data_IF_966397458110
#
_entry.id   IF_966397458110
#
_cell.length_a   1.000
_cell.length_b   1.000
_cell.length_c   1.000
_cell.angle_alpha   90.00
_cell.angle_beta   90.00
_cell.angle_gamma   90.00
#
_symmetry.space_group_name_H-M   'P 1'
#
loop_
_entity.id
_entity.type
_entity.pdbx_description
1 polymer ?
#
# COMPACT_ATOMS: atom_id res chain seq x y z
N UNK A 1 10.38 14.00 -2.66
CA UNK A 1 10.34 12.43 -2.47
C UNK A 1 11.27 11.81 -2.12
N UNK A 2 11.39 11.39 -0.69
CA UNK A 2 12.38 10.25 -0.53
C UNK A 2 11.54 8.93 -0.21
N UNK A 3 12.69 7.70 -0.93
CA UNK A 3 12.04 6.11 -0.82
C UNK A 3 12.70 5.37 0.10
N UNK A 4 12.75 4.70 0.75
CA UNK A 4 13.92 3.49 1.44
C UNK A 4 12.93 2.38 0.76
N UNK A 5 13.69 1.15 0.88
CA UNK A 5 13.65 0.23 0.95
C UNK A 5 14.52 -0.53 1.81
N UNK A 6 12.95 -1.18 2.93
CA UNK A 6 13.72 -1.68 4.33
C UNK A 6 13.59 -3.07 4.28
N UNK A 7 14.65 -3.87 5.18
CA UNK A 7 14.90 -5.06 5.10
C UNK A 7 15.95 -5.10 6.50
N UNK A 8 16.34 -6.27 6.85
CA UNK A 8 16.56 -6.50 8.22
C UNK A 8 17.88 -5.82 8.62
N UNK A 9 18.71 -5.17 7.51
CA UNK A 9 19.85 -4.54 7.92
C UNK A 9 19.26 -3.04 8.33
N UNK A 10 18.61 -2.34 7.88
CA UNK A 10 18.48 -1.27 7.36
C UNK A 10 17.00 -0.71 8.07
N UNK A 11 16.27 -1.40 8.64
CA UNK A 11 15.03 -0.97 9.42
C UNK A 11 15.06 0.04 10.49
N UNK A 12 15.79 -0.21 11.41
CA UNK A 12 16.32 0.98 12.53
C UNK A 12 16.48 2.13 12.29
N UNK A 13 17.01 2.67 10.86
CA UNK A 13 17.05 3.46 10.20
C UNK A 13 16.41 4.33 9.70
N UNK A 14 14.98 3.71 9.64
CA UNK A 14 13.88 4.73 9.62
C UNK A 14 13.61 6.07 10.49
N UNK A 15 13.88 6.14 11.45
CA UNK A 15 13.99 8.03 12.10
C UNK A 15 14.95 8.19 11.80
N UNK A 16 15.97 7.91 11.36
CA UNK A 16 16.80 9.29 10.63
C UNK A 16 16.52 9.42 9.02
N UNK A 17 16.10 8.45 8.26
CA UNK A 17 15.79 8.33 7.06
C UNK A 17 14.56 9.64 6.76
N UNK A 18 14.11 9.76 7.74
CA UNK A 18 12.31 10.47 7.70
C UNK A 18 13.02 12.01 8.66
N UNK A 19 13.87 12.00 9.34
CA UNK A 19 14.13 13.16 9.59
C UNK A 19 15.15 13.73 8.48
N UNK A 20 16.08 13.29 7.84
CA UNK A 20 16.67 13.33 6.55
C UNK A 20 15.69 13.88 5.28
N UNK A 21 14.98 13.10 5.56
CA UNK A 21 13.82 13.72 4.63
C UNK A 21 13.18 15.05 4.72
N UNK A 22 12.80 15.65 5.88
CA UNK A 22 12.61 16.70 6.09
C UNK A 22 13.81 17.83 5.97
N UNK A 23 14.79 17.26 6.30
CA UNK A 23 16.45 18.14 6.46
C UNK A 23 16.17 18.84 5.22
N UNK A 24 16.41 18.29 4.59
CA UNK A 24 16.46 18.33 2.56
C UNK A 24 15.30 18.73 2.14
N UNK A 25 14.00 19.12 2.76
CA UNK A 25 13.21 19.89 2.05
C UNK A 25 12.23 18.94 1.33
N UNK A 26 12.27 17.79 1.24
CA UNK A 26 11.12 16.82 0.61
C UNK A 26 10.12 17.00 1.61
N UNK A 27 9.00 16.64 0.75
CA UNK A 27 7.49 16.95 1.32
C UNK A 27 6.60 15.43 1.44
N UNK A 28 7.18 13.90 0.90
CA UNK A 28 6.88 12.87 1.64
C UNK A 28 7.84 11.86 1.31
N UNK A 29 8.03 10.99 2.22
CA UNK A 29 8.70 9.58 2.52
C UNK A 29 7.75 8.42 2.31
N UNK A 30 8.32 7.28 1.66
CA UNK A 30 7.64 6.36 1.28
C UNK A 30 8.78 5.37 1.61
N UNK A 31 7.66 4.79 2.84
CA UNK A 31 8.96 3.01 2.95
C UNK A 31 8.39 2.21 2.41
N UNK A 32 8.89 1.46 1.19
CA UNK A 32 8.68 -0.03 0.86
C UNK A 32 9.28 -1.08 1.56
N UNK A 33 7.69 -2.43 1.84
CA UNK A 33 8.87 -3.36 2.28
C UNK A 33 8.91 -4.24 1.07
N UNK A 34 9.47 -4.99 1.11
CA UNK A 34 10.14 -5.73 0.18
C UNK A 34 9.48 -6.67 -0.30
N UNK A 35 8.97 -6.93 -1.71
CA UNK A 35 8.15 -8.32 -2.01
C UNK A 35 8.88 -9.05 -2.82
N UNK A 36 9.53 -10.29 -2.54
CA UNK A 36 10.59 -11.10 -3.40
C UNK A 36 9.75 -12.10 -4.34
N UNK A 37 9.79 -11.40 -5.57
CA UNK A 37 9.58 -11.85 -6.63
C UNK A 37 10.53 -11.38 -7.87
N UNK A 38 10.57 -12.00 -9.02
CA UNK A 38 11.52 -11.22 -9.87
C UNK A 38 13.30 -12.34 -9.48
N UNK A 39 13.50 -10.88 -9.63
CA UNK A 39 15.31 -11.33 -9.26
C UNK A 39 15.23 -10.67 -7.84
N UNK A 40 14.37 -10.52 -7.10
CA UNK A 40 14.65 -10.22 -5.59
C UNK A 40 14.26 -11.66 -4.48
N UNK A 41 13.94 -12.95 -5.47
CA UNK A 41 13.49 -14.24 -5.10
C UNK A 41 15.14 -14.68 -4.52
N UNK A 42 14.83 -14.79 -3.56
CA UNK A 42 15.79 -15.19 -2.36
C UNK A 42 17.04 -14.48 -1.48
N UNK A 43 16.56 -13.05 -1.65
CA UNK A 43 17.05 -12.15 -0.95
C UNK A 43 16.66 -12.45 0.31
N UNK A 44 17.05 -11.83 1.52
CA UNK A 44 16.99 -11.52 3.18
C UNK A 44 15.96 -10.60 2.72
N UNK A 45 14.56 -10.68 3.39
CA UNK A 45 13.08 -10.42 3.78
C UNK A 45 13.48 -10.02 4.95
N UNK A 46 12.43 -9.00 5.60
CA UNK A 46 12.62 -8.56 7.03
C UNK A 46 11.93 -9.43 8.19
N UNK A 47 12.54 -10.02 8.78
CA UNK A 47 11.51 -11.06 10.06
C UNK A 47 10.26 -10.69 10.10
N UNK A 48 9.33 -11.25 10.41
CA UNK A 48 7.96 -10.45 10.96
C UNK A 48 8.01 -10.26 12.47
N UNK A 49 8.83 -10.18 13.18
CA UNK A 49 9.06 -9.08 14.10
C UNK A 49 9.53 -7.77 14.01
N UNK A 50 10.87 -7.91 13.05
CA UNK A 50 11.14 -6.66 12.78
C UNK A 50 10.42 -5.71 11.47
N UNK A 51 9.54 -6.52 10.68
CA UNK A 51 8.23 -5.77 10.02
C UNK A 51 7.24 -5.34 10.93
N UNK A 52 6.56 -6.26 11.92
CA UNK A 52 6.14 -5.08 13.11
C UNK A 52 6.48 -3.84 13.66
N UNK A 53 8.19 -4.16 13.71
CA UNK A 53 8.50 -3.07 14.46
C UNK A 53 8.82 -1.90 13.76
N UNK A 54 8.75 -2.45 12.11
CA UNK A 54 9.17 -0.98 11.21
C UNK A 54 7.98 -0.30 10.73
N UNK A 55 6.58 -0.80 11.30
CA UNK A 55 5.23 -0.56 10.61
C UNK A 55 4.90 0.24 12.28
N UNK A 56 5.24 0.01 13.47
CA UNK A 56 5.56 1.05 14.41
C UNK A 56 5.82 2.37 14.54
N UNK A 57 7.14 1.56 14.41
CA UNK A 57 8.37 3.10 14.14
C UNK A 57 8.25 3.64 12.76
N UNK A 58 7.12 3.70 11.56
CA UNK A 58 6.97 4.22 10.70
C UNK A 58 5.64 5.37 11.26
N UNK A 59 4.58 4.27 12.07
CA UNK A 59 3.41 5.34 12.61
C UNK A 59 3.81 6.28 13.29
N UNK A 60 5.21 6.47 14.32
CA UNK A 60 5.35 6.86 15.28
C UNK A 60 6.06 8.37 14.71
N UNK A 61 6.98 7.97 13.49
CA UNK A 61 7.35 9.13 12.65
C UNK A 61 6.39 9.67 12.23
N UNK A 62 5.06 9.07 11.40
CA UNK A 62 4.04 9.80 11.25
C UNK A 62 3.42 10.76 11.92
N UNK A 63 3.48 10.64 13.07
CA UNK A 63 2.66 11.31 13.68
C UNK A 63 3.60 12.61 14.39
N UNK A 64 5.54 11.91 14.78
CA UNK A 64 5.70 13.23 15.13
C UNK A 64 5.71 14.56 14.01
N UNK A 65 6.10 13.89 12.52
CA UNK A 65 5.62 15.24 11.49
C UNK A 65 4.05 14.81 10.74
N UNK A 66 2.90 14.54 11.75
CA UNK A 66 1.94 15.37 11.32
C UNK A 66 1.89 16.52 10.52
N UNK A 67 1.50 17.18 9.44
CA UNK A 67 1.30 18.30 8.84
C UNK A 67 2.36 18.89 8.04
N UNK A 68 3.53 18.04 8.31
CA UNK A 68 4.75 18.35 7.59
C UNK A 68 5.55 17.46 6.31
N UNK A 69 5.61 16.27 6.73
CA UNK A 69 5.63 15.04 6.03
C UNK A 69 4.46 14.71 5.75
N UNK A 70 4.21 13.76 4.12
CA UNK A 70 3.25 12.84 4.20
C UNK A 70 4.29 11.19 4.35
N UNK A 71 3.67 10.73 5.27
CA UNK A 71 4.62 9.15 5.20
C UNK A 71 3.50 8.06 5.08
N UNK A 72 4.10 7.15 4.11
CA UNK A 72 3.51 6.42 3.50
C UNK A 72 4.20 4.90 3.70
N UNK A 73 3.44 4.11 4.06
CA UNK A 73 3.66 2.59 3.67
C UNK A 73 3.55 1.98 2.14
N UNK A 74 4.34 1.43 1.66
CA UNK A 74 4.25 0.49 0.47
C UNK A 74 4.51 -0.61 0.66
N UNK A 75 3.68 -1.48 -0.19
CA UNK A 75 3.62 -3.15 -0.05
C UNK A 75 3.40 -3.61 1.34
N UNK A 76 2.71 -2.67 2.41
CA UNK A 76 2.65 -2.86 3.77
C UNK A 76 1.25 -2.74 4.17
N UNK A 77 -0.46 -3.54 3.50
CA UNK A 77 -1.36 -3.32 3.89
C UNK A 77 -1.57 -3.57 5.15
N UNK A 78 -1.05 -4.14 6.06
CA UNK A 78 -0.99 -4.28 7.58
C UNK A 78 -0.75 -2.75 8.41
N UNK A 79 0.10 -1.68 7.79
CA UNK A 79 0.29 -0.40 8.23
C UNK A 79 -1.54 0.48 8.62
N UNK A 80 -2.09 -0.09 8.04
CA UNK A 80 -3.76 0.61 8.37
C UNK A 80 -3.93 -0.55 9.46
N UNK A 81 -3.80 -1.25 10.39
CA UNK A 81 -4.26 -2.18 11.17
C UNK A 81 -3.21 -1.25 12.44
N UNK A 82 -2.03 -1.22 11.93
CA UNK A 82 -1.31 -0.71 13.19
C UNK A 82 -1.81 0.79 13.66
N UNK A 83 -2.07 2.06 12.18
CA UNK A 83 -2.79 3.10 12.66
C UNK A 83 -4.29 2.71 13.35
N UNK A 84 -5.21 2.43 13.00
CA UNK A 84 -6.14 2.10 13.55
C UNK A 84 -5.98 1.37 15.06
N UNK A 85 -4.89 0.39 15.35
CA UNK A 85 -5.26 0.35 16.90
C UNK A 85 -4.66 0.83 17.57
N UNK A 86 -4.19 2.22 16.90
CA UNK A 86 -3.46 3.21 17.91
C UNK A 86 -4.22 4.76 17.85
N UNK A 87 -5.34 4.48 16.64
CA UNK A 87 -5.87 5.78 16.79
C UNK A 87 -7.13 5.23 15.31
N UNK A 88 -8.19 4.86 16.12
CA UNK A 88 -9.45 4.21 15.26
C UNK A 88 -9.63 5.24 14.33
N UNK A 89 -10.05 6.78 14.40
CA UNK A 89 -10.22 7.78 13.86
C UNK A 89 -9.29 8.39 13.22
N UNK A 90 -8.27 8.41 12.54
CA UNK A 90 -7.15 8.74 12.03
C UNK A 90 -7.85 8.72 10.32
N UNK A 91 -7.79 9.49 10.14
CA UNK A 91 -7.58 10.05 8.53
C UNK A 91 -6.96 8.83 7.51
N UNK A 92 -6.05 8.51 8.16
CA UNK A 92 -4.40 7.59 7.47
C UNK A 92 -5.76 6.10 7.17
N UNK A 93 -6.53 5.89 8.27
CA UNK A 93 -7.12 4.51 8.09
C UNK A 93 -8.72 4.51 6.80
N UNK A 94 -8.57 5.89 6.66
CA UNK A 94 -10.05 6.11 6.03
C UNK A 94 -9.29 6.54 4.68
N UNK A 95 -8.27 6.83 3.69
CA UNK A 95 -7.67 6.96 2.63
C UNK A 95 -7.98 6.51 1.95
N UNK A 96 -8.95 5.91 0.73
CA UNK A 96 -9.26 4.96 0.00
C UNK A 96 -9.32 3.28 0.94
N UNK A 97 -10.16 2.86 0.20
CA UNK A 97 -10.45 1.42 0.53
C UNK A 97 -9.86 0.35 0.33
N UNK A 98 -9.64 -0.03 1.28
CA UNK A 98 -9.03 -1.35 1.54
C UNK A 98 -7.87 -2.27 0.93
N UNK A 99 -6.92 -1.82 1.60
CA UNK A 99 -5.61 -3.41 1.52
C UNK A 99 -4.80 -3.39 0.21
N UNK A 100 -4.49 -4.03 0.02
CA UNK A 100 -3.47 -4.27 -1.41
C UNK A 100 -4.15 -3.64 -2.36
N UNK A 101 -3.57 -2.46 -3.26
CA UNK A 101 -4.04 -1.63 -4.33
C UNK A 101 -4.02 -2.70 -5.22
N UNK A 102 -3.76 -3.69 -5.47
CA UNK A 102 -3.63 -4.88 -6.82
C UNK A 102 -4.56 -5.23 -7.37
N UNK A 103 -4.84 -4.75 -8.76
CA UNK A 103 -6.40 -5.05 -9.44
C UNK A 103 -7.44 -4.07 -8.79
N UNK A 104 -6.90 -3.51 -7.46
CA UNK A 104 -7.94 -2.65 -7.15
C UNK A 104 -8.24 -0.37 -7.37
N UNK A 105 -6.68 -0.47 -7.60
CA UNK A 105 -6.57 1.24 -7.43
C UNK A 105 -5.21 1.12 -8.49
N UNK A 106 -4.29 0.05 -9.00
CA UNK A 106 -3.58 0.34 -10.06
C UNK A 106 -3.58 -1.14 -10.71
N UNK A 107 -2.83 -0.91 -11.62
CA UNK A 107 -2.07 -2.02 -12.36
C UNK A 107 -0.77 -1.34 -13.25
N UNK A 108 0.20 -2.72 -13.76
CA UNK A 108 1.14 -2.45 -14.48
C UNK A 108 0.81 -2.93 -15.58
N UNK A 109 1.24 -1.83 -16.91
CA UNK A 109 1.62 -2.48 -18.12
C UNK A 109 3.11 -2.54 -18.73
N UNK A 110 3.43 -3.74 -18.94
CA UNK A 110 4.49 -3.62 -19.66
C UNK A 110 5.46 -2.93 -20.91
N UNK A 111 6.38 -3.05 -21.41
CA UNK A 111 6.33 -2.54 -22.70
C UNK A 111 6.26 -3.17 -23.87
N UNK A 112 5.56 -4.74 -23.54
CA UNK A 112 4.98 -5.45 -24.51
C UNK A 112 3.63 -5.34 -24.74
N UNK A 113 2.89 -4.33 -23.80
CA UNK A 113 1.38 -4.36 -23.40
C UNK A 113 0.84 -5.54 -23.11
N UNK A 114 1.47 -6.42 -22.16
CA UNK A 114 0.71 -7.14 -21.22
C UNK A 114 0.70 -6.49 -19.82
N UNK A 115 -0.81 -6.37 -19.56
CA UNK A 115 -1.43 -6.26 -18.33
C UNK A 115 -1.26 -6.80 -17.04
N UNK A 116 -0.69 -6.65 -15.82
CA UNK A 116 -0.72 -7.31 -15.18
C UNK A 116 -1.51 -6.65 -13.70
N UNK A 117 -1.94 -7.46 -12.95
CA UNK A 117 -2.50 -6.67 -11.72
C UNK A 117 -1.61 -5.88 -11.00
N UNK A 118 -0.30 -5.76 -10.68
CA UNK A 118 0.71 -5.24 -10.09
C UNK A 118 1.87 -5.45 -10.56
N UNK A 119 2.93 -4.40 -9.91
CA UNK A 119 4.59 -4.75 -10.82
C UNK A 119 5.19 -5.76 -9.97
N UNK A 120 4.33 -6.57 -8.75
CA UNK A 120 5.26 -7.52 -8.08
C UNK A 120 4.44 -8.98 -8.66
N UNK A 121 3.32 -8.81 -9.37
CA UNK A 121 2.35 -9.97 -9.94
C UNK A 121 2.91 -10.01 -11.49
N UNK A 122 4.02 -11.25 -11.79
CA UNK A 122 4.14 -11.43 -13.26
C UNK A 122 3.07 -11.72 -13.93
N UNK A 123 1.81 -12.41 -13.99
CA UNK A 123 0.94 -13.23 -14.06
C UNK A 123 0.49 -12.49 -15.12
N UNK A 124 0.27 -12.29 -16.39
CA UNK A 124 -0.44 -11.40 -17.42
C UNK A 124 -1.83 -11.56 -17.40
N UNK A 125 -2.59 -10.87 -17.43
CA UNK A 125 -3.86 -10.98 -17.48
C UNK A 125 -4.61 -10.41 -19.06
N UNK A 126 -3.63 -10.15 -19.80
CA UNK A 126 -4.39 -10.38 -21.36
C UNK A 126 -3.46 -9.01 -21.95
N UNK A 127 -3.39 -8.49 -23.59
CA UNK A 127 -2.31 -7.86 -24.14
C UNK A 127 -3.34 -6.84 -24.42
N UNK A 128 -2.98 -5.29 -24.11
CA UNK A 128 -4.02 -4.00 -25.05
C UNK A 128 -4.00 -3.73 -26.16
N UNK A 129 -2.91 -4.80 -27.10
CA UNK A 129 -2.85 -4.86 -28.61
C UNK A 129 -3.98 -5.71 -28.68
N UNK A 130 -4.67 -6.34 -28.31
CA UNK A 130 -5.63 -7.41 -28.72
C UNK A 130 -6.61 -7.24 -27.86
N UNK A 131 -7.15 -6.94 -26.80
CA UNK A 131 -8.17 -6.72 -25.81
C UNK A 131 -8.10 -5.29 -24.77
N UNK A 132 -8.73 -4.18 -24.85
CA UNK A 132 -8.95 -3.09 -24.43
C UNK A 132 -8.61 -3.22 -23.26
N UNK A 133 -8.67 -1.85 -22.37
CA UNK A 133 -7.61 -1.77 -20.77
C UNK A 133 -9.54 -2.28 -20.00
N UNK A 134 -10.37 -1.69 -20.72
CA UNK A 134 -11.43 -2.03 -19.52
C UNK A 134 -11.90 -3.19 -19.55
N UNK A 135 -12.01 -3.76 -20.52
CA UNK A 135 -12.51 -5.55 -20.73
C UNK A 135 -11.37 -6.06 -19.64
N UNK A 136 -9.66 -5.96 -19.47
CA UNK A 136 -9.70 -6.94 -18.84
C UNK A 136 -9.53 -6.46 -17.63
N UNK A 137 -9.80 -4.73 -17.27
CA UNK A 137 -10.32 -4.91 -15.97
C UNK A 137 -11.40 -5.07 -15.09
N UNK A 138 -12.53 -5.19 -16.22
CA UNK A 138 -13.28 -5.65 -15.78
C UNK A 138 -13.69 -7.16 -15.45
N UNK A 139 -13.11 -7.59 -16.58
CA UNK A 139 -13.78 -9.28 -16.99
C UNK A 139 -12.77 -10.49 -16.90
N UNK A 140 -11.12 -9.57 -16.61
CA UNK A 140 -10.36 -10.65 -16.62
C UNK A 140 -10.26 -11.52 -15.33
N UNK A 141 -10.05 -13.19 -15.03
CA UNK A 141 -10.44 -13.74 -13.73
C UNK A 141 -9.52 -12.97 -12.68
N UNK A 142 -8.87 -12.98 -12.82
CA UNK A 142 -7.25 -12.90 -12.02
C UNK A 142 -7.96 -11.25 -10.95
N UNK A 143 -7.81 -10.44 -12.37
CA UNK A 143 -8.34 -8.85 -11.23
C UNK A 143 -9.64 -9.30 -10.98
N UNK A 144 -11.07 -10.12 -11.29
CA UNK A 144 -12.16 -10.44 -10.31
C UNK A 144 -11.75 -11.04 -9.28
N UNK A 145 -10.82 -11.76 -9.36
CA UNK A 145 -10.34 -12.67 -7.69
C UNK A 145 -9.49 -12.09 -6.87
N UNK A 146 -8.74 -10.79 -7.26
CA UNK A 146 -8.22 -10.04 -6.60
C UNK A 146 -9.08 -9.44 -5.97
N UNK A 147 -9.95 -8.45 -6.40
CA UNK A 147 -11.44 -7.92 -5.81
C UNK A 147 -11.88 -7.96 -4.24
N UNK A 148 -12.41 -9.60 -5.15
CA UNK A 148 -13.36 -10.52 -4.09
C UNK A 148 -12.61 -10.67 -2.61
N UNK A 149 -12.44 -9.70 -1.33
CA UNK A 149 -12.23 -10.18 -0.39
C UNK A 149 -12.98 -11.55 0.26
N UNK A 150 -13.83 -11.80 0.08
CA UNK A 150 -14.69 -12.77 0.30
C UNK A 150 -13.54 -14.27 0.13
N UNK A 151 -12.94 -14.69 -0.81
CA UNK A 151 -12.22 -15.60 -0.94
C UNK A 151 -10.76 -15.43 -0.40
N UNK A 152 -10.73 -14.84 0.17
CA UNK A 152 -9.30 -14.64 1.49
C UNK A 152 -9.42 -15.42 2.07
N UNK A 153 -8.00 -16.58 2.40
CA UNK A 153 -7.86 -17.81 3.22
C UNK A 153 -7.35 -17.47 4.20
N UNK A 154 -7.34 -18.82 5.34
CA UNK A 154 -7.08 -18.73 6.62
C UNK A 154 -7.07 -17.48 7.31
N UNK A 155 -6.63 -16.88 8.16
CA UNK A 155 -6.09 -15.99 8.95
C UNK A 155 -6.24 -14.60 8.31
N UNK A 156 -6.20 -14.59 7.05
CA UNK A 156 -6.56 -12.90 6.05
C UNK A 156 -8.55 -13.33 5.61
N UNK A 157 -8.69 -14.58 5.72
CA UNK A 157 -10.05 -14.47 5.67
C UNK A 157 -11.22 -14.46 6.77
N UNK A 158 -10.60 -14.56 8.16
CA UNK A 158 -11.07 -14.65 8.95
C UNK A 158 -10.76 -13.05 10.23
N UNK A 159 -9.79 -12.30 9.47
CA UNK A 159 -9.60 -11.11 10.12
C UNK A 159 -10.19 -9.72 10.28
N UNK A 160 -10.48 -9.76 10.92
CA UNK A 160 -11.39 -7.94 11.32
C UNK A 160 -10.65 -7.27 10.30
N UNK A 161 -9.48 -7.18 10.16
CA UNK A 161 -8.91 -6.16 9.23
C UNK A 161 -9.45 -6.36 7.73
N UNK A 162 -9.74 -7.59 7.43
CA UNK A 162 -9.76 -7.98 5.85
C UNK A 162 -10.10 -7.31 4.69
N UNK A 163 -11.12 -5.96 5.43
CA UNK A 163 -11.41 -4.93 4.74
C UNK A 163 -10.54 -4.22 4.25
N UNK A 164 -9.77 -3.51 5.10
CA UNK A 164 -9.13 -1.88 5.45
C UNK A 164 -7.57 -2.48 5.01
N UNK A 165 -7.26 -3.70 5.15
CA UNK A 165 -6.00 -4.62 5.07
C UNK A 165 -5.33 -5.71 4.21
N UNK A 166 -6.34 -6.84 4.08
CA UNK A 166 -6.38 -8.04 3.12
C UNK A 166 -4.88 -8.45 2.78
N UNK A 167 -3.47 -8.18 3.48
CA UNK A 167 -2.33 -8.54 2.99
C UNK A 167 -1.92 -8.05 1.84
N UNK A 168 -0.50 -8.05 1.57
CA UNK A 168 0.04 -7.79 0.16
C UNK A 168 -0.22 -9.35 -0.95
N UNK A 169 -1.22 -9.20 -1.68
CA UNK A 169 -1.29 -10.44 -2.36
C UNK A 169 -0.49 -11.32 -3.19
N UNK A 170 0.77 -10.19 -3.64
CA UNK A 170 2.18 -10.40 -4.59
C UNK A 170 2.92 -11.27 -3.14
N UNK A 171 2.92 -11.22 -1.96
CA UNK A 171 3.75 -11.94 -1.41
C UNK A 171 3.04 -12.97 -1.01
N UNK A 172 1.81 -12.93 -0.46
CA UNK A 172 1.46 -14.34 -0.40
C UNK A 172 1.13 -15.66 -1.43
N UNK A 173 1.36 -14.78 -3.23
CA UNK A 173 1.78 -15.91 -4.01
C UNK A 173 3.14 -16.10 -3.93
N UNK A 174 4.20 -15.12 -3.81
CA UNK A 174 5.16 -15.58 -4.04
C UNK A 174 5.94 -16.45 -2.96
N UNK A 175 5.13 -16.85 -1.59
CA UNK A 175 5.64 -17.65 -0.72
C UNK A 175 4.53 -19.26 -0.98
N UNK A 176 3.34 -18.74 -1.77
CA UNK A 176 2.57 -20.39 -1.38
C UNK A 176 2.00 -20.20 -2.33
N UNK A 177 2.08 -19.87 -3.62
CA UNK A 177 1.50 -20.43 -4.73
C UNK A 177 0.30 -19.38 -5.29
N UNK A 178 -0.61 -19.18 -3.89
CA UNK A 178 -1.99 -18.24 -3.72
C UNK A 178 -2.38 -17.12 -3.65
N UNK A 179 -2.58 -16.64 -4.83
CA UNK A 179 -3.22 -15.24 -4.43
C UNK A 179 -3.81 -14.70 -2.96
N UNK A 180 -4.43 -16.03 -2.85
CA UNK A 180 -5.58 -15.55 -1.55
C UNK A 180 -5.46 -16.12 -0.42
N UNK A 181 -3.81 -16.71 -0.12
CA UNK A 181 -3.67 -16.85 1.19
C UNK A 181 -3.53 -15.99 1.54
N UNK A 182 -2.97 -16.46 3.07
CA UNK A 182 -2.11 -14.93 4.40
C UNK A 182 -0.95 -14.51 3.80
N UNK A 183 -0.90 -13.10 4.08
CA UNK A 183 0.47 -12.44 4.02
C UNK A 183 0.86 -13.18 5.43
N UNK A 184 2.27 -13.92 4.59
CA UNK A 184 3.61 -14.48 5.59
C UNK A 184 4.13 -13.37 6.06
N UNK A 185 4.61 -12.63 5.63
CA UNK A 185 4.97 -11.36 7.00
C UNK A 185 3.79 -10.25 8.16
N UNK A 186 2.57 -11.44 8.14
CA UNK A 186 1.39 -10.82 9.36
C UNK A 186 2.01 -11.61 10.30
N UNK A 187 1.96 -10.81 11.17
CA UNK A 187 2.23 -11.68 12.59
C UNK A 187 0.76 -11.68 13.82
N UNK A 188 -0.42 -10.47 13.15
CA UNK A 188 -1.50 -10.33 13.64
C UNK A 188 -2.19 -11.82 13.68
N UNK A 189 -2.67 -11.93 14.77
CA UNK A 189 -3.46 -13.23 15.26
C UNK A 189 -5.19 -12.67 15.10
N UNK A 190 -5.99 -12.82 14.70
CA UNK A 190 -7.31 -12.07 14.42
C UNK A 190 -8.29 -12.73 15.83
N UNK A 191 -8.82 -12.11 16.21
CA UNK A 191 -9.71 -11.91 17.55
C UNK A 191 -9.86 -11.01 18.52
N UNK A 192 -8.45 -10.18 18.24
CA UNK A 192 -8.50 -9.16 19.27
C UNK A 192 -9.15 -7.77 19.21
N UNK A 193 -9.88 -7.84 18.27
CA UNK A 193 -11.14 -6.50 18.10
C UNK A 193 -12.19 -7.27 18.02
N UNK A 194 -12.59 -8.16 18.68
CA UNK A 194 -13.96 -9.05 18.72
C UNK A 194 -14.67 -10.10 17.64
N UNK A 195 -13.70 -10.36 16.68
CA UNK A 195 -13.72 -11.08 15.50
C UNK A 195 -14.89 -10.62 14.47
N UNK A 196 -15.48 -9.34 14.97
CA UNK A 196 -16.52 -8.51 13.29
C UNK A 196 -15.50 -8.06 12.49
N UNK A 197 -15.65 -8.49 10.89
CA UNK A 197 -15.13 -7.19 10.33
C UNK A 197 -15.31 -5.54 10.46
N UNK A 198 -14.02 -5.29 10.60
CA UNK A 198 -13.94 -3.59 10.59
C UNK A 198 -14.36 -3.05 9.41
N UNK A 199 -15.04 -2.31 9.63
CA UNK A 199 -15.63 -1.52 8.36
C UNK A 199 -15.29 -0.23 8.56
N UNK A 200 -14.87 1.18 7.71
CA UNK A 200 -14.69 2.04 7.94
C UNK A 200 -15.69 3.03 6.67
N UNK A 201 -15.42 3.57 6.79
CA UNK A 201 -16.25 4.72 5.36
C UNK A 201 -14.65 5.10 4.92
N UNK A 202 -14.69 5.28 3.95
CA UNK A 202 -13.57 6.14 3.18
C UNK A 202 -13.45 7.16 2.52
N UNK A 203 -13.03 7.99 2.71
CA UNK A 203 -13.14 9.48 2.22
C UNK A 203 -11.99 9.95 1.47
N UNK A 204 -12.07 10.62 0.98
CA UNK A 204 -11.61 11.56 -0.01
C UNK A 204 -10.44 12.15 0.56
N UNK A 205 -9.39 12.02 1.44
CA UNK A 205 -8.35 12.11 2.43
C UNK A 205 -6.86 12.85 1.75
N UNK A 206 -7.22 12.28 0.30
CA UNK A 206 -5.49 12.46 -0.20
C UNK A 206 -5.57 13.99 0.14
N UNK A 207 -4.41 14.37 0.54
CA UNK A 207 -3.18 15.77 0.70
C UNK A 207 -3.74 16.05 1.89
N UNK A 208 -4.86 15.68 2.62
CA UNK A 208 -5.38 16.35 3.75
C UNK A 208 -4.07 16.18 4.81
N UNK A 209 -3.52 15.03 5.08
CA UNK A 209 -1.76 14.74 5.93
C UNK A 209 -1.30 15.72 6.30
N UNK A 210 -1.11 16.63 5.48
CA UNK A 210 0.12 17.67 5.22
C UNK A 210 -1.23 18.50 4.47
N UNK A 211 -0.23 20.27 6.01
CA UNK A 211 -0.70 21.20 5.17
C UNK A 211 0.38 22.14 4.14
N UNK A 212 0.19 22.00 2.93
CA UNK A 212 1.42 22.63 2.05
C UNK A 212 1.35 24.20 1.90
N UNK A 213 2.20 24.61 2.58
CA UNK A 213 2.52 26.11 2.76
C UNK A 213 2.96 26.65 1.42
N UNK A 214 3.13 25.69 -0.03
CA UNK A 214 3.84 26.33 -1.23
C UNK A 214 2.37 27.06 -1.97
N UNK A 215 2.54 28.35 -2.25
CA UNK A 215 2.18 28.92 -3.17
C UNK A 215 2.22 28.82 -4.16
N UNK A 216 0.82 28.69 -5.17
CA UNK A 216 1.58 28.74 -6.84
C UNK A 216 1.37 29.88 -6.70
N UNK A 217 2.40 30.15 -7.96
CA UNK A 217 2.99 31.37 -8.44
C UNK A 217 1.52 31.79 -9.51
N UNK A 218 1.81 32.71 -10.12
CA UNK A 218 0.54 33.69 -10.87
C UNK A 218 0.69 32.70 -12.45
N UNK A 219 1.60 32.47 -12.39
CA UNK A 219 2.00 31.31 -13.85
C UNK A 219 0.87 30.10 -13.64
N UNK A 220 1.74 29.37 -12.58
CA UNK A 220 0.55 28.06 -12.08
C UNK A 220 -0.53 28.12 -12.22
N UNK A 221 -1.11 29.08 -11.37
CA UNK A 221 -2.23 29.48 -11.61
C UNK A 221 -3.17 29.09 -12.83
N UNK A 222 -2.57 30.25 -13.65
CA UNK A 222 -3.32 30.23 -15.17
C UNK A 222 -3.04 29.16 -15.79
N UNK A 223 -2.01 28.07 -15.60
CA UNK A 223 -1.68 26.89 -16.33
C UNK A 223 -2.76 26.32 -16.06
N UNK A 224 -3.18 25.92 -14.24
CA UNK A 224 -4.79 25.58 -13.83
C UNK A 224 -5.98 25.36 -14.54
N UNK A 225 -5.99 26.77 -14.69
CA UNK A 225 -6.87 27.18 -15.57
C UNK A 225 -7.59 27.07 -16.58
N UNK A 226 -6.25 26.36 -17.41
CA UNK A 226 -6.14 25.74 -18.80
C UNK A 226 -6.52 24.46 -19.21
N UNK A 227 -6.61 24.14 -17.48
CA UNK A 227 -6.77 22.62 -17.84
C UNK A 227 -8.34 22.33 -18.01
N UNK A 228 -9.03 21.73 -18.93
CA UNK A 228 -10.50 21.22 -18.95
C UNK A 228 -10.87 20.31 -17.60
N UNK A 229 -12.10 20.73 -17.17
CA UNK A 229 -12.84 20.42 -16.09
C UNK A 229 -13.36 18.74 -16.91
N UNK A 230 -13.01 17.80 -15.79
CA UNK A 230 -13.54 16.74 -16.61
C UNK A 230 -14.76 16.25 -16.03
#
# INVERSE_FOLDING_TARGET
LVQMSVSDMNYKEIPEEVEFTEKIGAIAFNLYFLVCTGRGQGNTDISNAAYEEALKMLYEQQMKYKGKLMINSKCAPQYKRVVYENDPDSVYTRTYSGGCPAATHYSRISPEGNLTPCPFIEESVGNLKSRSFKDLWENAPLMIQLRDRKQLDGKCGTCEFSAMCSGCRARAFAETGNYMDPDPSCDYEPGKHGGKAITLKVEDTLGLEVEFQTQWTPEAKERLERIPSF
#
